data_IF_460229072014
#
_entry.id   IF_460229072014
#
_cell.length_a   1.000
_cell.length_b   1.000
_cell.length_c   1.000
_cell.angle_alpha   90.00
_cell.angle_beta   90.00
_cell.angle_gamma   90.00
#
_symmetry.space_group_name_H-M   'P 1'
#
loop_
_entity.id
_entity.type
_entity.pdbx_description
1 polymer ?
#
# COMPACT_ATOMS: atom_id res chain seq x y z
N UNK A 1 -25.52 12.82 -31.77
CA UNK A 1 -25.00 11.74 -31.25
C UNK A 1 -25.35 10.61 -32.06
N UNK A 2 -23.98 9.45 -32.02
CA UNK A 2 -24.42 8.31 -33.20
C UNK A 2 -24.94 7.66 -32.83
N UNK A 3 -26.24 6.56 -33.51
CA UNK A 3 -27.32 5.60 -33.06
C UNK A 3 -26.87 4.39 -32.81
N UNK A 4 -25.44 4.42 -32.87
CA UNK A 4 -24.69 3.26 -31.82
C UNK A 4 -24.52 3.99 -30.88
N UNK A 5 -24.09 4.56 -30.07
CA UNK A 5 -24.31 5.01 -28.65
C UNK A 5 -25.43 5.34 -28.04
N UNK A 6 -26.74 5.74 -28.97
CA UNK A 6 -27.92 5.14 -28.58
C UNK A 6 -28.74 3.85 -28.32
N UNK A 7 -27.88 2.70 -29.36
CA UNK A 7 -27.75 1.36 -28.93
C UNK A 7 -27.35 1.07 -28.11
N UNK A 8 -25.82 1.17 -27.72
CA UNK A 8 -25.16 1.07 -26.34
C UNK A 8 -25.89 1.39 -25.28
N UNK A 9 -26.36 2.41 -25.18
CA UNK A 9 -27.35 3.32 -23.96
C UNK A 9 -28.48 2.13 -23.82
N UNK A 10 -29.33 1.79 -24.97
CA UNK A 10 -30.15 0.86 -24.74
C UNK A 10 -29.98 -0.61 -24.27
N UNK A 11 -28.64 -0.55 -24.59
CA UNK A 11 -28.07 -2.66 -24.22
C UNK A 11 -27.87 -2.25 -22.91
N UNK A 12 -26.99 -1.02 -22.27
CA UNK A 12 -27.18 -0.56 -21.12
C UNK A 12 -27.87 -0.87 -20.00
N UNK A 13 -28.85 -0.38 -19.94
CA UNK A 13 -30.36 -0.11 -19.55
C UNK A 13 -31.25 -1.63 -19.95
N UNK A 14 -31.02 -2.48 -20.45
CA UNK A 14 -31.46 -4.18 -20.38
C UNK A 14 -30.86 -4.98 -20.17
N UNK A 15 -29.31 -4.24 -19.41
CA UNK A 15 -28.02 -5.67 -19.19
C UNK A 15 -27.67 -4.94 -17.98
N UNK A 16 -28.27 -5.23 -16.79
CA UNK A 16 -28.20 -5.03 -15.45
C UNK A 16 -27.09 -6.55 -15.71
N UNK A 17 -25.72 -6.15 -15.92
CA UNK A 17 -24.97 -7.21 -15.61
C UNK A 17 -23.69 -6.27 -15.55
N UNK A 18 -23.22 -6.40 -13.95
CA UNK A 18 -21.79 -6.48 -13.93
C UNK A 18 -21.09 -7.11 -14.15
N UNK A 19 -19.94 -6.35 -15.45
CA UNK A 19 -19.69 -7.14 -16.61
C UNK A 19 -18.46 -7.75 -15.74
N UNK A 20 -18.14 -7.32 -14.74
CA UNK A 20 -16.92 -7.76 -13.73
C UNK A 20 -17.52 -7.99 -12.18
N UNK A 21 -17.27 -9.66 -12.36
CA UNK A 21 -17.53 -9.97 -10.66
C UNK A 21 -16.11 -9.35 -9.50
N UNK A 22 -16.59 -8.69 -8.69
CA UNK A 22 -15.62 -8.94 -7.26
C UNK A 22 -16.29 -9.02 -6.38
N UNK A 23 -15.47 -10.05 -5.23
CA UNK A 23 -16.16 -9.97 -3.94
C UNK A 23 -16.56 -8.92 -2.99
N UNK A 24 -17.10 -8.83 -2.11
CA UNK A 24 -17.74 -7.57 -1.20
C UNK A 24 -15.99 -7.34 -0.49
N UNK A 25 -15.16 -8.00 -0.07
CA UNK A 25 -14.66 -7.97 0.32
C UNK A 25 -12.59 -7.07 -0.50
N UNK A 26 -13.30 -7.52 -1.62
CA UNK A 26 -12.74 -6.36 -2.74
C UNK A 26 -12.52 -5.71 -3.19
N UNK A 27 -14.09 -4.94 -3.07
CA UNK A 27 -14.55 -3.08 -2.60
C UNK A 27 -14.33 -3.16 -4.33
N UNK A 28 -14.81 -3.37 -5.47
CA UNK A 28 -14.85 -3.30 -7.15
C UNK A 28 -13.31 -3.34 -6.91
N UNK A 29 -12.51 -4.09 -6.29
CA UNK A 29 -11.23 -3.77 -7.37
C UNK A 29 -10.19 -2.74 -6.38
N UNK A 30 -10.73 -2.59 -4.94
CA UNK A 30 -9.57 -1.51 -4.37
C UNK A 30 -8.90 -2.29 -3.66
N UNK A 31 -9.14 -3.51 -3.37
CA UNK A 31 -8.82 -3.85 -1.97
C UNK A 31 -8.31 -5.46 -2.51
N UNK A 32 -7.61 -6.10 -2.38
CA UNK A 32 -7.54 -7.61 -1.77
C UNK A 32 -8.11 -8.72 -0.99
N UNK A 33 -8.71 -9.67 -1.86
CA UNK A 33 -9.07 -10.55 -0.58
C UNK A 33 -7.94 -11.99 -0.23
N UNK A 34 -6.92 -11.65 0.18
CA UNK A 34 -6.18 -12.41 0.48
C UNK A 34 -6.31 -13.36 1.89
N UNK A 35 -7.46 -13.33 2.33
CA UNK A 35 -7.63 -14.05 3.39
C UNK A 35 -7.20 -15.97 2.98
N UNK A 36 -8.03 -16.40 2.00
CA UNK A 36 -8.04 -17.28 1.82
C UNK A 36 -6.89 -17.80 1.51
N UNK A 37 -5.78 -16.96 0.62
CA UNK A 37 -4.43 -17.37 0.45
C UNK A 37 -3.87 -17.13 1.84
N UNK A 38 -4.02 -16.36 2.30
CA UNK A 38 -3.41 -16.42 3.92
C UNK A 38 -3.45 -17.70 5.14
N UNK A 39 -4.40 -17.99 4.74
CA UNK A 39 -4.98 -19.31 5.29
C UNK A 39 -4.15 -20.58 5.04
N UNK A 40 -3.71 -20.54 3.59
CA UNK A 40 -3.15 -21.60 3.33
C UNK A 40 -1.67 -21.54 3.33
N UNK A 41 -1.06 -20.15 3.48
CA UNK A 41 -0.11 -19.89 3.44
C UNK A 41 0.22 -19.99 5.69
N UNK A 42 -0.76 -19.95 6.31
CA UNK A 42 -0.48 -20.37 7.65
C UNK A 42 -0.23 -21.88 8.05
N UNK A 43 -1.19 -22.42 6.79
CA UNK A 43 -1.01 -23.90 7.44
C UNK A 43 -0.12 -24.59 6.74
N UNK A 44 1.23 -24.39 6.19
CA UNK A 44 2.54 -24.59 5.31
C UNK A 44 2.87 -25.56 6.70
N UNK A 45 3.60 -25.93 6.20
CA UNK A 45 4.25 -27.02 7.55
C UNK A 45 5.62 -26.29 7.52
N UNK A 46 6.27 -26.50 9.02
CA UNK A 46 7.09 -25.71 9.42
C UNK A 46 7.63 -24.06 9.29
N UNK A 47 6.59 -23.28 8.84
CA UNK A 47 6.38 -22.37 8.26
C UNK A 47 6.16 -21.27 9.61
N UNK A 48 7.12 -20.45 9.45
CA UNK A 48 7.12 -19.53 10.73
C UNK A 48 5.49 -18.80 10.83
N UNK A 49 4.30 -18.59 12.01
CA UNK A 49 3.09 -18.22 11.85
C UNK A 49 3.49 -17.05 11.94
N UNK A 50 3.30 -16.08 11.18
CA UNK A 50 3.16 -14.48 10.80
C UNK A 50 1.64 -14.17 10.73
N UNK A 51 1.28 -13.06 11.19
CA UNK A 51 0.11 -12.07 11.27
C UNK A 51 -0.44 -11.74 10.27
N UNK A 52 -1.69 -11.17 9.49
CA UNK A 52 -2.12 -11.36 8.48
C UNK A 52 -1.63 -9.75 7.81
N UNK A 53 -1.51 -9.02 8.73
CA UNK A 53 -0.99 -7.35 8.45
C UNK A 53 0.85 -7.92 7.92
N UNK A 54 1.45 -8.80 8.49
CA UNK A 54 2.96 -9.02 8.17
C UNK A 54 2.72 -9.75 6.91
N UNK A 55 1.85 -10.81 6.74
CA UNK A 55 1.70 -11.85 5.66
C UNK A 55 1.51 -10.77 3.98
N UNK A 56 0.46 -9.89 4.37
CA UNK A 56 0.45 -8.73 3.09
C UNK A 56 1.56 -7.94 2.76
N UNK A 57 2.37 -7.51 3.91
CA UNK A 57 3.75 -6.83 2.97
C UNK A 57 4.58 -7.71 2.92
N UNK A 58 4.38 -9.31 2.91
CA UNK A 58 5.97 -10.27 2.83
C UNK A 58 5.13 -11.08 1.47
N UNK A 59 4.02 -10.87 1.10
CA UNK A 59 3.90 -12.04 -0.04
C UNK A 59 4.09 -12.25 -1.24
N UNK A 60 4.58 -11.40 -2.00
CA UNK A 60 5.30 -10.86 -2.81
C UNK A 60 6.86 -10.94 -3.15
N UNK A 61 7.39 -11.41 -1.59
CA UNK A 61 9.03 -11.45 -1.27
C UNK A 61 8.83 -13.00 -1.05
N UNK A 62 9.57 -13.62 -1.56
CA UNK A 62 10.09 -15.15 -1.63
C UNK A 62 10.93 -15.23 -1.14
N UNK A 63 12.10 -14.82 -0.39
CA UNK A 63 13.58 -14.44 -0.51
C UNK A 63 13.68 -14.99 0.63
N UNK A 64 13.28 -14.54 1.69
CA UNK A 64 13.09 -15.50 3.79
C UNK A 64 12.86 -16.86 3.41
N UNK A 65 12.13 -17.65 2.70
CA UNK A 65 11.30 -18.87 2.65
C UNK A 65 12.51 -19.94 2.04
N UNK A 66 12.86 -21.06 2.95
CA UNK A 66 13.86 -22.12 3.03
C UNK A 66 13.56 -22.79 1.22
N UNK A 67 14.49 -22.55 0.56
CA UNK A 67 14.41 -23.70 -0.42
C UNK A 67 13.61 -25.26 -0.36
N UNK A 68 13.90 -25.80 0.76
CA UNK A 68 13.76 -27.04 1.09
C UNK A 68 11.89 -27.26 1.26
N UNK A 69 11.73 -26.21 1.57
CA UNK A 69 10.01 -25.48 1.51
C UNK A 69 9.71 -25.39 0.24
N UNK A 70 10.18 -24.62 -0.85
CA UNK A 70 9.14 -24.23 -1.77
C UNK A 70 9.23 -25.81 -2.49
N UNK A 71 10.03 -26.79 -2.54
CA UNK A 71 9.57 -28.01 -3.17
C UNK A 71 8.82 -28.72 -2.70
N UNK A 72 7.94 -28.22 -1.87
CA UNK A 72 7.19 -28.91 -0.71
C UNK A 72 6.11 -29.03 -1.82
N UNK A 73 4.72 -30.08 -2.21
CA UNK A 73 3.38 -29.83 -3.31
C UNK A 73 2.84 -28.56 -2.43
N UNK A 74 2.39 -28.83 -1.00
CA UNK A 74 1.56 -27.95 -0.40
C UNK A 74 1.77 -26.02 -0.65
N UNK A 75 3.27 -26.27 -0.87
CA UNK A 75 3.64 -24.54 -1.51
C UNK A 75 3.41 -24.42 -2.70
N UNK A 76 3.69 -25.07 -3.33
CA UNK A 76 3.41 -25.52 -4.85
C UNK A 76 1.59 -24.98 -5.01
N UNK A 77 1.53 -25.55 -4.43
CA UNK A 77 -0.56 -25.68 -4.57
C UNK A 77 -0.83 -24.00 -3.77
N UNK A 78 -0.07 -23.13 -2.46
CA UNK A 78 -0.07 -22.21 -2.30
C UNK A 78 -0.22 -20.80 -3.39
N UNK A 79 1.45 -21.36 -3.79
CA UNK A 79 1.76 -20.59 -5.38
C UNK A 79 1.26 -20.36 -6.48
N UNK A 80 0.56 -21.10 -6.74
CA UNK A 80 -0.49 -21.43 -7.66
C UNK A 80 -1.47 -20.52 -7.58
N UNK A 81 -2.14 -20.72 -6.16
CA UNK A 81 -3.82 -20.35 -5.58
C UNK A 81 -3.85 -18.99 -5.60
N UNK A 82 -2.43 -18.05 -4.90
CA UNK A 82 -1.99 -16.55 -4.94
C UNK A 82 -2.07 -16.39 -6.48
N UNK A 83 -0.84 -16.85 -7.53
CA UNK A 83 -0.82 -16.39 -8.53
C UNK A 83 -2.30 -16.62 -9.03
N UNK A 84 -3.25 -17.35 -8.89
CA UNK A 84 -4.23 -17.40 -9.74
C UNK A 84 -5.18 -16.66 -9.36
N UNK A 85 -5.14 -16.28 -8.18
CA UNK A 85 -6.20 -14.71 -7.61
C UNK A 85 -5.61 -13.72 -7.97
N UNK A 86 -4.21 -13.27 -8.15
CA UNK A 86 -3.94 -11.96 -8.55
C UNK A 86 -4.00 -11.63 -9.93
N UNK A 87 -3.86 -13.34 -10.72
CA UNK A 87 -3.98 -12.68 -12.28
C UNK A 87 -5.53 -12.90 -12.31
N UNK A 88 -6.42 -13.04 -12.09
CA UNK A 88 -7.60 -12.42 -12.08
C UNK A 88 -8.16 -11.62 -12.16
N UNK A 89 -7.35 -10.87 -10.91
CA UNK A 89 -7.59 -9.91 -10.12
C UNK A 89 -7.09 -8.69 -10.94
N UNK A 90 -5.97 -9.02 -11.31
CA UNK A 90 -5.16 -7.77 -12.41
C UNK A 90 -6.26 -8.19 -13.74
N UNK A 91 -6.74 -8.95 -14.51
CA UNK A 91 -7.57 -8.98 -15.43
C UNK A 91 -8.49 -8.32 -14.97
N UNK A 92 -9.47 -8.00 -14.14
CA UNK A 92 -10.50 -7.50 -13.62
C UNK A 92 -10.29 -5.90 -13.65
N UNK A 93 -9.26 -5.47 -12.86
CA UNK A 93 -9.06 -4.52 -12.46
C UNK A 93 -8.19 -3.37 -13.45
N UNK A 94 -7.60 -4.19 -14.22
CA UNK A 94 -6.63 -3.33 -15.02
C UNK A 94 -6.43 -4.34 -16.72
N UNK A 95 -7.61 -4.01 -17.26
CA UNK A 95 -8.28 -4.94 -18.83
C UNK A 95 -7.86 -4.70 -19.59
N UNK A 96 -6.78 -3.27 -19.69
CA UNK A 96 -5.80 -2.79 -20.62
C UNK A 96 -4.64 -3.40 -21.01
N UNK A 97 -4.63 -4.11 -19.38
CA UNK A 97 -2.51 -4.55 -19.60
C UNK A 97 -2.72 -6.16 -20.18
N UNK A 98 -1.99 -6.39 -21.14
CA UNK A 98 -1.77 -7.83 -21.57
C UNK A 98 -0.52 -8.30 -20.42
N UNK A 99 -1.21 -8.91 -19.80
CA UNK A 99 -0.25 -9.64 -18.64
C UNK A 99 0.03 -11.01 -19.36
N UNK A 100 -0.62 -11.69 -20.42
CA UNK A 100 0.05 -13.03 -21.54
C UNK A 100 1.53 -12.18 -21.72
N UNK A 101 1.52 -11.13 -22.77
CA UNK A 101 2.27 -10.99 -23.41
C UNK A 101 4.05 -10.57 -22.29
N UNK A 102 2.98 -9.63 -21.24
CA UNK A 102 3.62 -9.42 -19.89
C UNK A 102 4.85 -10.67 -19.98
N UNK A 103 3.71 -11.73 -19.78
CA UNK A 103 4.84 -12.94 -18.80
C UNK A 103 5.35 -13.60 -19.84
N UNK A 104 4.78 -13.85 -21.40
CA UNK A 104 5.60 -14.75 -21.51
C UNK A 104 6.92 -14.27 -23.19
N UNK A 105 6.79 -12.79 -22.86
CA UNK A 105 8.12 -12.34 -23.18
C UNK A 105 9.12 -11.51 -22.71
N UNK A 106 8.29 -10.16 -22.01
CA UNK A 106 9.04 -9.35 -21.58
C UNK A 106 9.73 -10.45 -19.87
N UNK A 107 9.15 -10.80 -18.99
CA UNK A 107 9.44 -11.69 -17.68
C UNK A 107 10.25 -12.48 -17.61
N UNK A 108 9.57 -13.73 -19.14
CA UNK A 108 10.10 -15.14 -18.87
C UNK A 108 11.87 -14.50 -19.85
N UNK A 109 12.16 -14.00 -20.56
CA UNK A 109 13.44 -13.53 -21.16
C UNK A 109 13.91 -13.09 -20.16
N UNK A 110 13.70 -12.47 -18.64
CA UNK A 110 14.21 -11.39 -17.85
C UNK A 110 14.88 -12.63 -16.72
N UNK A 111 13.90 -13.39 -16.40
CA UNK A 111 13.75 -14.58 -15.61
C UNK A 111 14.63 -15.45 -16.03
N UNK A 112 14.77 -15.74 -17.69
CA UNK A 112 15.97 -17.07 -18.15
C UNK A 112 17.03 -16.37 -17.81
N UNK A 113 17.60 -15.10 -18.51
CA UNK A 113 18.77 -14.38 -17.73
C UNK A 113 19.13 -14.42 -16.65
N UNK A 114 18.05 -13.96 -15.04
CA UNK A 114 18.95 -13.94 -14.58
C UNK A 114 19.03 -15.58 -13.24
N UNK A 115 18.01 -16.57 -14.45
CA UNK A 115 18.58 -18.08 -13.54
C UNK A 115 19.49 -18.68 -14.67
N UNK A 116 19.76 -18.39 -15.51
CA UNK A 116 20.94 -18.76 -15.95
C UNK A 116 22.57 -18.16 -15.07
N UNK A 117 22.47 -16.79 -14.72
CA UNK A 117 23.38 -16.28 -13.92
C UNK A 117 23.27 -16.68 -12.69
N UNK A 118 22.04 -17.23 -12.39
CA UNK A 118 22.21 -17.99 -11.11
C UNK A 118 21.84 -16.57 -9.61
N UNK A 119 21.58 -15.47 -10.38
CA UNK A 119 21.30 -14.13 -9.48
C UNK A 119 19.49 -13.81 -9.39
N UNK A 120 18.74 -15.17 -9.08
CA UNK A 120 16.93 -14.78 -9.17
C UNK A 120 16.84 -15.16 -7.33
N UNK A 121 15.94 -14.16 -6.62
CA UNK A 121 16.18 -14.33 -5.23
C UNK A 121 15.57 -15.51 -4.88
N UNK A 122 15.81 -15.87 -3.70
CA UNK A 122 15.22 -17.08 -3.06
C UNK A 122 15.85 -18.70 -3.31
N UNK A 123 16.63 -18.22 -4.34
CA UNK A 123 17.28 -19.51 -5.24
C UNK A 123 19.12 -19.65 -5.30
N UNK A 124 19.73 -19.47 -3.96
CA UNK A 124 20.84 -20.05 -3.74
C UNK A 124 21.38 -20.95 -4.61
N UNK A 125 22.56 -21.28 -5.09
CA UNK A 125 23.44 -22.39 -5.72
C UNK A 125 23.75 -23.63 -4.24
N UNK A 126 23.40 -24.52 -4.70
CA UNK A 126 23.93 -25.73 -4.32
C UNK A 126 25.03 -25.47 -3.50
N UNK A 127 25.59 -25.80 -2.20
CA UNK A 127 26.86 -25.43 -1.79
C UNK A 127 27.85 -26.57 -2.15
N UNK A 128 27.76 -27.45 -3.22
CA UNK A 128 28.37 -28.35 -4.00
C UNK A 128 29.04 -27.59 -4.83
N UNK A 129 28.30 -26.33 -5.46
CA UNK A 129 29.00 -25.79 -6.71
C UNK A 129 30.32 -24.96 -6.05
N UNK A 130 29.74 -24.17 -4.60
CA UNK A 130 30.78 -22.97 -4.27
C UNK A 130 32.21 -23.99 -3.65
N UNK A 131 31.68 -25.25 -2.91
CA UNK A 131 32.62 -25.84 -2.60
C UNK A 131 34.24 -26.52 -3.73
N UNK A 132 33.83 -26.15 -4.98
CA UNK A 132 34.16 -26.71 -6.30
C UNK A 132 34.97 -25.95 -6.64
N UNK A 133 34.37 -24.31 -6.71
CA UNK A 133 35.00 -22.62 -7.43
C UNK A 133 35.62 -21.69 -6.32
N UNK A 134 35.58 -21.80 -4.92
CA UNK A 134 36.35 -21.49 -4.11
C UNK A 134 37.03 -21.58 -2.85
N UNK A 135 37.49 -22.54 -2.77
CA UNK A 135 38.44 -23.35 -1.77
C UNK A 135 38.98 -24.36 -1.51
N UNK A 136 38.74 -25.62 -2.56
CA UNK A 136 39.14 -26.97 -2.62
C UNK A 136 40.02 -27.07 -3.70
N UNK A 137 40.45 -26.61 -4.62
CA UNK A 137 41.89 -27.10 -5.15
C UNK A 137 43.14 -26.72 -4.54
N UNK A 138 43.75 -27.79 -3.77
CA UNK A 138 44.49 -27.87 -3.33
C UNK A 138 45.84 -28.16 -4.63
N UNK A 139 47.24 -27.55 -4.53
CA UNK A 139 48.03 -27.71 -5.44
C UNK A 139 48.97 -29.04 -4.80
N UNK A 140 48.92 -29.90 -5.48
CA UNK A 140 49.54 -30.93 -4.92
C UNK A 140 50.83 -31.42 -5.50
N UNK A 141 51.62 -30.09 -6.57
CA UNK A 141 53.12 -29.95 -6.82
C UNK A 141 53.77 -29.52 -5.73
N UNK A 142 53.04 -28.81 -4.29
CA UNK A 142 53.80 -28.38 -3.01
C UNK A 142 54.03 -29.61 -2.60
N UNK A 143 53.49 -30.31 -2.68
CA UNK A 143 53.71 -32.25 -1.64
C UNK A 143 54.90 -33.09 -2.54
N UNK A 144 55.59 -33.60 -1.81
CA UNK A 144 56.62 -34.49 -2.11
C UNK A 144 56.20 -36.05 -1.57
N UNK A 145 55.88 -36.11 -0.44
CA UNK A 145 55.18 -37.03 -0.38
C UNK A 145 53.62 -37.41 0.48
N UNK A 146 53.14 -38.39 0.42
CA UNK A 146 51.69 -38.18 1.56
C UNK A 146 51.42 -37.88 2.02
N UNK A 147 52.37 -38.35 2.95
CA UNK A 147 52.79 -37.82 4.61
C UNK A 147 52.55 -36.09 4.87
N UNK A 148 53.11 -35.64 3.88
CA UNK A 148 52.30 -34.36 4.11
C UNK A 148 51.50 -33.75 3.89
N UNK A 149 51.01 -34.50 2.75
CA UNK A 149 49.22 -34.55 2.80
C UNK A 149 48.30 -34.81 3.97
N UNK A 150 48.61 -36.00 4.54
CA UNK A 150 48.41 -36.67 5.46
C UNK A 150 48.05 -35.34 7.02
N UNK A 151 49.54 -34.88 7.31
CA UNK A 151 49.42 -33.73 7.93
C UNK A 151 48.61 -32.22 7.88
N UNK A 152 48.40 -32.96 6.54
CA UNK A 152 46.76 -31.48 6.44
C UNK A 152 45.56 -31.69 7.32
N UNK A 153 45.66 -32.54 7.81
CA UNK A 153 44.41 -33.29 8.75
C UNK A 153 42.77 -33.53 7.81
N UNK A 154 42.26 -34.26 8.37
CA UNK A 154 41.28 -35.16 8.04
C UNK A 154 40.01 -34.24 7.10
N UNK A 155 40.05 -33.15 7.43
CA UNK A 155 38.53 -32.39 6.83
C UNK A 155 39.05 -31.59 5.36
N UNK A 156 41.05 -31.33 5.43
CA UNK A 156 41.34 -30.61 4.34
C UNK A 156 41.47 -31.69 2.95
N UNK A 157 41.99 -32.62 3.41
CA UNK A 157 41.91 -34.06 2.53
C UNK A 157 40.48 -34.19 2.11
N UNK A 158 39.59 -34.63 2.84
CA UNK A 158 38.04 -34.95 2.70
C UNK A 158 37.15 -33.93 1.36
N UNK A 159 37.99 -32.43 1.96
CA UNK A 159 37.67 -31.26 0.88
C UNK A 159 38.16 -31.26 -0.82
N UNK A 160 39.78 -31.97 -0.47
CA UNK A 160 40.07 -32.44 -2.01
C UNK A 160 39.74 -33.27 -2.65
N UNK A 161 39.62 -34.37 -1.89
CA UNK A 161 38.84 -35.60 -2.59
C UNK A 161 37.60 -35.31 -3.07
N UNK A 162 36.59 -34.40 -2.25
CA UNK A 162 35.48 -33.94 -3.44
C UNK A 162 35.39 -32.85 -4.47
N UNK A 163 36.45 -32.12 -3.69
CA UNK A 163 36.55 -30.98 -5.29
C UNK A 163 37.51 -32.00 -6.71
N UNK A 164 37.87 -32.98 -6.11
CA UNK A 164 38.42 -34.20 -7.46
C UNK A 164 37.49 -35.41 -7.74
N UNK A 165 36.10 -35.31 -7.22
CA UNK A 165 35.01 -36.04 -7.05
C UNK A 165 35.47 -37.92 -6.81
N UNK A 166 36.33 -38.18 -5.76
CA UNK A 166 37.35 -39.21 -5.73
C UNK A 166 36.43 -39.57 -4.33
N UNK A 167 36.30 -40.90 -4.27
CA UNK A 167 35.70 -41.27 -2.64
C UNK A 167 36.54 -40.86 -1.36
N UNK A 168 35.67 -40.52 -0.61
CA UNK A 168 36.35 -39.88 0.53
C UNK A 168 36.45 -40.81 1.46
N UNK A 169 35.68 -41.97 1.77
CA UNK A 169 36.18 -43.01 2.68
C UNK A 169 37.35 -43.45 3.31
N UNK A 170 37.65 -44.14 3.85
CA UNK A 170 39.15 -44.92 4.54
C UNK A 170 39.94 -43.85 5.70
N UNK A 171 40.75 -44.37 5.87
CA UNK A 171 41.76 -43.93 7.05
C UNK A 171 42.29 -42.42 6.41
N UNK A 172 42.75 -41.79 7.44
CA UNK A 172 43.52 -40.12 6.95
C UNK A 172 44.54 -40.74 6.03
N UNK A 173 45.38 -41.95 5.94
CA UNK A 173 46.49 -42.44 5.27
C UNK A 173 45.78 -43.02 3.72
N UNK A 174 44.80 -43.32 3.84
CA UNK A 174 44.50 -44.09 2.31
C UNK A 174 43.64 -42.37 1.89
N UNK A 175 43.33 -41.78 2.41
CA UNK A 175 42.54 -40.75 1.49
C UNK A 175 44.16 -39.89 1.15
N UNK A 176 45.01 -39.37 1.66
CA UNK A 176 46.19 -38.87 1.36
C UNK A 176 46.45 -39.66 0.33
N UNK A 177 46.86 -40.99 0.37
CA UNK A 177 47.37 -41.97 -0.91
C UNK A 177 46.50 -41.72 -2.19
N UNK A 178 45.13 -41.85 -1.81
CA UNK A 178 44.14 -41.60 -2.82
C UNK A 178 44.74 -39.96 -3.44
N UNK A 179 44.54 -38.76 -3.04
CA UNK A 179 44.79 -37.64 -3.45
C UNK A 179 46.36 -37.07 -4.07
N UNK A 180 47.27 -38.04 -3.79
CA UNK A 180 48.54 -38.13 -3.96
C UNK A 180 48.84 -38.88 -5.29
N UNK A 181 47.93 -40.15 -5.66
CA UNK A 181 48.30 -40.70 -7.12
C UNK A 181 47.69 -40.24 -8.21
N UNK A 182 46.61 -38.52 -7.87
CA UNK A 182 46.62 -37.79 -9.43
C UNK A 182 47.82 -36.45 -9.18
N UNK A 183 48.70 -36.17 -8.53
CA UNK A 183 49.39 -35.35 -8.51
C UNK A 183 49.94 -35.49 -9.89
N UNK A 184 50.69 -36.56 -10.76
CA UNK A 184 51.31 -37.00 -11.70
C UNK A 184 51.00 -37.51 -12.72
N UNK A 185 49.08 -37.69 -12.94
CA UNK A 185 48.25 -37.98 -13.60
C UNK A 185 47.40 -37.51 -14.26
N UNK A 186 46.73 -37.84 -15.18
CA UNK A 186 45.92 -36.92 -16.13
C UNK A 186 44.34 -37.98 -15.44
N UNK A 187 43.31 -36.75 -14.84
CA UNK A 187 41.94 -37.81 -14.61
C UNK A 187 41.57 -38.80 -15.22
N UNK A 188 41.84 -38.87 -16.45
CA UNK A 188 41.49 -40.20 -17.65
C UNK A 188 42.21 -41.39 -17.59
N UNK A 189 43.50 -41.56 -16.78
CA UNK A 189 44.00 -42.30 -16.34
C UNK A 189 44.11 -43.44 -14.90
N UNK A 190 42.77 -42.81 -14.56
CA UNK A 190 42.62 -43.08 -12.70
C UNK A 190 41.63 -44.36 -12.67
N UNK A 191 41.34 -45.14 -12.22
CA UNK A 191 40.86 -46.10 -12.26
C UNK A 191 39.10 -45.37 -11.89
N UNK A 192 38.40 -46.17 -12.80
CA UNK A 192 36.70 -45.40 -12.73
C UNK A 192 36.08 -45.91 -11.74
N UNK A 193 36.43 -46.71 -10.71
CA UNK A 193 35.84 -47.56 -10.03
C UNK A 193 36.12 -46.60 -8.21
N UNK A 194 37.50 -45.58 -8.28
CA UNK A 194 37.58 -44.85 -7.79
C UNK A 194 36.98 -43.09 -7.57
N UNK A 195 36.24 -43.05 -8.32
CA UNK A 195 35.35 -42.12 -9.05
C UNK A 195 33.92 -42.20 -7.92
N UNK A 196 33.47 -41.55 -7.82
CA UNK A 196 31.55 -41.82 -7.07
C UNK A 196 31.07 -41.69 -8.44
N UNK A 197 30.53 -42.81 -8.52
CA UNK A 197 29.71 -43.70 -9.57
C UNK A 197 28.22 -42.90 -9.39
N UNK A 198 28.09 -42.13 -10.37
CA UNK A 198 26.74 -40.88 -10.48
C UNK A 198 25.69 -41.11 -11.53
N UNK A 199 25.52 -42.80 -11.49
CA UNK A 199 24.67 -43.21 -12.86
C UNK A 199 23.25 -42.49 -12.74
N UNK A 200 22.53 -42.39 -11.44
CA UNK A 200 21.28 -42.17 -11.22
C UNK A 200 21.13 -40.91 -10.57
N UNK A 201 22.07 -40.32 -10.49
CA UNK A 201 21.58 -38.67 -9.95
C UNK A 201 21.41 -37.80 -11.10
N UNK A 202 22.11 -37.71 -12.34
CA UNK A 202 22.36 -36.69 -13.31
C UNK A 202 20.60 -36.86 -14.07
N UNK A 203 19.85 -37.51 -13.92
CA UNK A 203 18.41 -37.78 -14.49
C UNK A 203 17.30 -37.35 -13.34
N UNK A 204 17.48 -37.87 -12.03
CA UNK A 204 16.82 -37.07 -11.18
C UNK A 204 17.25 -35.59 -10.50
N UNK A 205 18.75 -34.99 -10.29
CA UNK A 205 19.22 -33.65 -10.56
C UNK A 205 18.71 -33.03 -11.51
N UNK A 206 18.09 -33.16 -12.85
CA UNK A 206 16.99 -32.41 -14.13
C UNK A 206 16.25 -32.29 -13.73
N UNK A 207 15.85 -33.08 -13.35
CA UNK A 207 14.21 -33.45 -12.82
C UNK A 207 13.95 -32.67 -11.39
N UNK A 208 14.75 -32.47 -10.86
CA UNK A 208 14.46 -31.62 -9.35
C UNK A 208 14.95 -29.66 -9.86
N UNK A 209 16.14 -29.66 -10.71
CA UNK A 209 16.19 -28.37 -11.35
C UNK A 209 15.22 -28.11 -12.11
N UNK A 210 14.43 -28.51 -12.87
CA UNK A 210 12.86 -28.15 -13.56
C UNK A 210 12.21 -28.09 -12.86
N UNK A 211 11.99 -28.77 -11.84
CA UNK A 211 10.63 -27.78 -10.64
C UNK A 211 10.90 -26.98 -10.33
N UNK A 212 12.85 -27.08 -9.73
CA UNK A 212 12.75 -25.35 -8.95
C UNK A 212 12.46 -24.77 -9.88
N UNK A 213 12.76 -24.60 -10.82
CA UNK A 213 12.90 -23.69 -12.07
C UNK A 213 10.86 -23.22 -12.42
N UNK A 214 10.36 -24.62 -12.43
CA UNK A 214 9.07 -24.01 -12.75
C UNK A 214 8.60 -22.90 -11.60
N UNK A 215 8.93 -23.44 -9.94
CA UNK A 215 8.77 -22.95 -8.54
C UNK A 215 8.86 -21.44 -8.84
N UNK A 216 10.21 -21.41 -9.36
CA UNK A 216 10.65 -20.24 -9.71
C UNK A 216 9.90 -19.04 -10.43
N UNK A 217 9.65 -19.62 -11.44
CA UNK A 217 9.15 -18.89 -12.68
C UNK A 217 7.48 -18.41 -11.91
N UNK A 218 6.71 -19.11 -10.79
CA UNK A 218 5.45 -18.85 -10.54
C UNK A 218 5.92 -17.33 -10.13
N UNK A 219 6.78 -17.97 -8.64
CA UNK A 219 7.13 -16.84 -8.01
C UNK A 219 7.83 -15.49 -8.70
N UNK A 220 8.63 -15.62 -9.90
CA UNK A 220 8.70 -14.34 -10.64
C UNK A 220 7.57 -13.45 -11.18
N UNK A 221 6.01 -14.57 -11.40
CA UNK A 221 4.87 -14.11 -12.17
C UNK A 221 4.42 -13.20 -10.77
N UNK A 222 4.38 -13.76 -9.30
CA UNK A 222 3.31 -13.11 -8.18
C UNK A 222 4.33 -11.75 -8.01
N UNK A 223 5.72 -11.52 -8.01
CA UNK A 223 6.73 -10.64 -7.49
C UNK A 223 5.96 -9.48 -9.16
N UNK A 224 6.09 -9.75 -10.22
CA UNK A 224 5.58 -8.80 -11.19
C UNK A 224 4.28 -8.79 -11.08
N UNK A 225 3.17 -9.49 -10.83
CA UNK A 225 1.59 -8.90 -10.40
C UNK A 225 1.64 -7.93 -9.09
N UNK A 226 2.53 -8.37 -7.95
CA UNK A 226 2.49 -7.63 -6.97
C UNK A 226 3.17 -5.82 -7.27
N UNK A 227 4.53 -5.82 -8.22
CA UNK A 227 4.62 -4.37 -8.63
C UNK A 227 3.47 -4.05 -9.29
N UNK A 228 2.47 -4.22 -10.18
CA UNK A 228 1.63 -4.26 -10.98
C UNK A 228 0.58 -3.88 -10.18
N UNK A 229 0.15 -4.26 -9.16
CA UNK A 229 -0.81 -4.04 -8.42
C UNK A 229 -0.33 -3.37 -6.52
N UNK A 230 0.23 -2.94 -7.10
CA UNK A 230 1.33 -2.06 -5.74
C UNK A 230 0.42 -0.96 -5.18
N UNK A 231 -0.13 -0.39 -5.65
CA UNK A 231 -1.37 0.89 -5.34
C UNK A 231 -2.58 -0.17 -4.84
N UNK A 232 -3.46 -1.32 -5.08
CA UNK A 232 -4.07 -1.91 -4.57
C UNK A 232 -3.47 -2.80 -3.03
N UNK A 233 -2.32 -3.08 -3.30
CA UNK A 233 -1.85 -3.56 -2.27
C UNK A 233 -1.43 -2.39 -0.66
N UNK A 234 -1.51 -1.43 -1.35
CA UNK A 234 -0.77 -0.25 -0.18
C UNK A 234 -2.47 -0.07 0.72
N UNK A 235 -3.36 0.09 -0.76
CA UNK A 235 -4.83 0.50 0.06
C UNK A 235 -5.41 -1.10 0.84
N UNK A 236 -4.99 -1.92 0.47
CA UNK A 236 -5.44 -3.38 0.95
C UNK A 236 -4.74 -3.15 2.84
N UNK A 237 -3.19 -3.05 2.68
CA UNK A 237 -2.57 -2.52 3.95
C UNK A 237 -3.03 -1.54 5.21
N UNK A 238 -3.55 -0.59 4.31
CA UNK A 238 -4.24 0.73 4.69
C UNK A 238 -5.04 -0.08 5.43
N UNK A 239 -6.14 -0.33 4.73
CA UNK A 239 -7.99 -1.17 5.29
C UNK A 239 -7.30 -2.02 6.71
N UNK A 240 -6.57 -3.18 6.26
CA UNK A 240 -6.47 -3.79 7.51
C UNK A 240 -6.21 -2.90 8.83
N UNK A 241 -5.04 -2.38 8.59
CA UNK A 241 -4.83 -1.37 9.67
C UNK A 241 -5.99 -0.89 10.16
N UNK A 242 -6.85 0.17 9.62
CA UNK A 242 -8.04 0.87 9.87
C UNK A 242 -8.34 0.12 10.46
N UNK A 243 -9.03 -1.41 10.22
CA UNK A 243 -9.76 -1.85 10.88
C UNK A 243 -9.76 -2.99 11.57
N UNK A 244 -8.27 -2.86 12.07
CA UNK A 244 -7.49 -3.50 13.21
C UNK A 244 -7.21 -2.18 14.29
N UNK A 245 -7.63 -1.37 14.25
CA UNK A 245 -7.15 0.28 15.05
C UNK A 245 -8.81 0.34 15.78
N UNK A 246 -9.86 -0.02 15.29
CA UNK A 246 -11.34 -0.02 15.38
C UNK A 246 -11.42 -0.64 16.91
N UNK A 247 -12.41 0.08 18.25
CA UNK A 247 -13.21 -0.84 18.98
C UNK A 247 -14.09 -2.06 18.16
N UNK A 248 -14.86 -3.01 19.07
CA UNK A 248 -15.39 -3.72 18.60
C UNK A 248 -16.87 -3.26 18.32
N UNK A 249 -17.66 -2.51 18.69
CA UNK A 249 -18.75 -1.50 17.81
C UNK A 249 -18.41 -0.92 16.45
N UNK A 250 -17.14 -0.52 16.77
CA UNK A 250 -17.31 0.63 15.52
C UNK A 250 -16.36 -0.26 14.40
N UNK A 251 -16.08 -1.48 14.46
CA UNK A 251 -16.21 -2.68 13.51
C UNK A 251 -17.33 -2.76 13.02
N UNK A 252 -18.21 -3.15 13.26
CA UNK A 252 -19.36 -3.71 13.01
C UNK A 252 -19.82 -2.67 12.00
N UNK A 253 -20.10 -0.83 12.42
CA UNK A 253 -20.66 -0.18 11.45
C UNK A 253 -19.60 0.10 10.20
N UNK A 254 -18.47 -0.58 10.63
CA UNK A 254 -17.67 0.13 9.10
C UNK A 254 -18.35 -1.22 8.23
N UNK A 255 -18.50 -2.77 8.92
CA UNK A 255 -18.80 -3.35 7.78
C UNK A 255 -20.14 -3.47 7.25
N UNK A 256 -21.33 -2.79 8.29
CA UNK A 256 -22.30 -2.06 7.78
C UNK A 256 -22.52 -0.94 6.57
N UNK A 257 -21.42 0.07 6.87
CA UNK A 257 -21.62 0.94 5.73
C UNK A 257 -20.62 0.90 4.71
N UNK A 258 -19.56 -0.14 4.86
CA UNK A 258 -19.11 -0.91 3.25
C UNK A 258 -20.47 -1.55 2.91
N UNK A 259 -21.27 -1.95 3.29
CA UNK A 259 -22.36 -3.32 2.55
C UNK A 259 -23.08 -2.09 2.12
N UNK A 260 -23.36 -0.57 2.45
CA UNK A 260 -24.52 0.10 2.66
C UNK A 260 -23.73 1.06 1.59
N UNK A 261 -22.43 1.63 1.53
CA UNK A 261 -22.22 2.17 -0.12
C UNK A 261 -22.10 0.97 -1.27
N UNK A 262 -22.27 0.06 -1.15
CA UNK A 262 -21.97 -0.56 -2.65
C UNK A 262 -24.04 -1.47 -2.77
N UNK A 263 -24.85 -0.46 -1.96
CA UNK A 263 -26.28 -0.86 -2.76
C UNK A 263 -26.82 0.38 -3.02
N UNK A 264 -25.67 1.83 -3.36
CA UNK A 264 -26.15 3.42 -3.79
C UNK A 264 -26.43 3.30 -5.18
N UNK A 265 -26.41 2.26 -6.02
CA UNK A 265 -26.83 2.71 -7.75
C UNK A 265 -27.97 1.92 -7.54
N UNK A 266 -28.78 0.99 -6.95
CA UNK A 266 -30.34 0.66 -6.89
C UNK A 266 -30.95 1.48 -6.44
N UNK A 267 -31.94 2.18 -6.50
CA UNK A 267 -33.36 2.61 -6.21
C UNK A 267 -34.46 1.39 -6.12
N UNK A 268 -33.88 0.49 -4.84
CA UNK A 268 -34.96 -0.13 -4.40
C UNK A 268 -36.12 0.21 -3.59
N UNK A 269 -37.12 1.63 -4.49
CA UNK A 269 -38.13 1.61 -3.77
C UNK A 269 -39.43 0.90 -3.01
N UNK A 270 -38.60 -0.25 -2.57
CA UNK A 270 -39.73 -1.06 -1.45
C UNK A 270 -40.17 0.05 -0.51
N UNK A 271 -41.46 0.22 -1.11
CA UNK A 271 -42.22 1.50 -0.36
C UNK A 271 -43.11 0.61 1.00
N UNK A 272 -42.05 0.81 2.23
CA UNK A 272 -42.20 0.01 3.73
C UNK A 272 -43.25 0.45 4.25
N UNK A 273 -44.30 0.05 4.26
CA UNK A 273 -45.74 0.45 4.56
C UNK A 273 -45.73 1.32 6.33
N UNK A 274 -45.39 2.71 5.94
CA UNK A 274 -45.00 3.82 7.35
C UNK A 274 -46.57 4.79 7.48
N UNK A 275 -47.95 4.02 7.95
CA UNK A 275 -48.88 4.53 8.26
C UNK A 275 -48.95 5.66 9.16
N UNK A 276 -47.92 5.96 9.80
CA UNK A 276 -48.20 7.29 10.46
C UNK A 276 -46.55 8.17 10.07
N UNK A 277 -46.27 7.98 8.75
CA UNK A 277 -45.03 8.84 8.32
C UNK A 277 -44.39 9.53 9.47
N UNK A 278 -43.38 8.48 10.18
CA UNK A 278 -42.78 8.76 10.84
C UNK A 278 -41.20 8.67 9.89
N UNK A 279 -40.28 9.86 10.04
CA UNK A 279 -38.95 9.35 9.31
C UNK A 279 -38.33 8.64 9.80
N UNK A 280 -37.73 7.88 8.93
CA UNK A 280 -37.13 6.75 8.65
C UNK A 280 -35.67 6.75 8.88
N UNK A 281 -35.02 5.85 9.88
CA UNK A 281 -33.99 5.77 10.51
C UNK A 281 -32.32 5.63 9.84
N UNK A 282 -31.72 5.54 9.68
CA UNK A 282 -30.59 4.98 8.68
C UNK A 282 -30.43 3.67 8.15
N UNK A 283 -31.23 2.61 8.94
CA UNK A 283 -31.81 1.23 9.12
C UNK A 283 -32.97 1.10 8.58
N UNK A 284 -33.16 2.08 7.68
CA UNK A 284 -34.84 2.34 6.78
C UNK A 284 -36.47 2.00 7.43
N UNK A 285 -35.96 1.74 8.87
CA UNK A 285 -37.16 1.40 9.58
C UNK A 285 -37.36 2.86 10.68
N UNK A 286 -38.77 2.69 10.81
CA UNK A 286 -39.46 3.90 11.52
C UNK A 286 -38.64 4.16 13.07
N UNK A 287 -38.42 5.48 13.27
CA UNK A 287 -37.38 5.71 14.36
C UNK A 287 -38.58 6.17 15.27
N UNK A 288 -37.87 4.93 16.48
CA UNK A 288 -38.83 5.02 17.27
C UNK A 288 -39.58 6.74 17.97
N UNK A 289 -40.87 7.15 18.21
CA UNK A 289 -41.25 8.24 18.41
C UNK A 289 -40.63 9.00 19.65
N UNK A 290 -40.47 8.26 20.44
CA UNK A 290 -39.44 9.24 21.87
C UNK A 290 -37.90 9.28 21.18
N UNK A 291 -37.38 8.74 20.52
CA UNK A 291 -35.97 8.58 20.15
C UNK A 291 -36.36 10.41 18.77
N UNK A 292 -37.33 10.16 18.48
CA UNK A 292 -37.74 11.49 17.35
C UNK A 292 -37.57 12.73 17.94
N UNK A 293 -38.57 12.58 19.02
CA UNK A 293 -38.79 13.58 20.05
C UNK A 293 -37.20 14.25 20.39
N UNK A 294 -36.57 13.09 21.19
CA UNK A 294 -35.36 13.38 21.81
C UNK A 294 -34.06 13.92 20.85
N UNK A 295 -34.26 13.65 19.61
CA UNK A 295 -33.30 14.23 18.95
C UNK A 295 -33.69 15.73 18.44
N UNK A 296 -34.96 15.82 18.35
CA UNK A 296 -35.64 16.80 17.40
C UNK A 296 -35.83 16.66 16.30
N UNK A 297 -35.81 15.42 15.40
CA UNK A 297 -36.40 15.42 14.22
C UNK A 297 -37.34 15.84 13.83
N UNK A 298 -38.44 16.16 14.65
CA UNK A 298 -39.72 16.87 14.63
C UNK A 298 -39.63 18.24 14.00
N UNK A 299 -38.58 18.89 14.54
CA UNK A 299 -38.87 20.42 14.24
C UNK A 299 -38.20 20.26 12.50
N UNK A 300 -38.36 21.12 11.82
CA UNK A 300 -38.31 21.37 10.54
C UNK A 300 -37.53 22.81 10.17
N UNK A 301 -36.24 22.69 9.52
CA UNK A 301 -35.57 23.56 9.08
C UNK A 301 -35.48 23.71 7.86
N UNK A 302 -35.52 25.00 7.48
CA UNK A 302 -35.25 25.28 5.87
C UNK A 302 -34.51 26.36 5.06
N UNK A 303 -33.70 25.86 4.23
CA UNK A 303 -32.56 26.96 3.70
C UNK A 303 -32.90 27.51 2.43
N UNK A 304 -33.17 29.15 2.44
CA UNK A 304 -33.34 29.53 0.92
C UNK A 304 -31.68 29.19 0.01
N UNK A 305 -30.89 29.48 0.59
CA UNK A 305 -30.21 29.55 -0.37
C UNK A 305 -29.71 27.89 -0.90
N UNK A 306 -29.74 27.08 -0.42
CA UNK A 306 -30.20 25.74 -0.76
C UNK A 306 -31.62 25.40 -1.57
N UNK A 307 -32.23 26.85 -1.78
CA UNK A 307 -33.72 26.17 -3.18
C UNK A 307 -34.69 25.95 -2.17
N UNK A 308 -34.60 26.54 -0.95
CA UNK A 308 -35.85 25.73 -0.19
C UNK A 308 -35.84 24.34 0.91
N UNK A 309 -34.58 23.50 0.86
CA UNK A 309 -34.56 22.72 0.90
C UNK A 309 -35.18 22.57 2.87
N UNK A 310 -35.62 21.36 2.78
CA UNK A 310 -36.44 21.29 4.21
C UNK A 310 -34.78 20.21 5.02
N UNK A 311 -34.80 20.40 6.25
CA UNK A 311 -33.92 19.53 6.85
C UNK A 311 -34.55 19.51 8.36
N UNK A 312 -34.63 17.54 8.41
CA UNK A 312 -35.12 17.42 9.80
C UNK A 312 -34.06 17.39 10.96
N UNK A 313 -34.40 18.50 11.94
CA UNK A 313 -33.58 18.27 12.77
C UNK A 313 -32.51 19.16 12.90
N UNK A 314 -31.96 19.61 14.14
CA UNK A 314 -31.04 20.83 14.25
C UNK A 314 -29.61 20.34 13.97
N UNK A 315 -29.44 19.02 14.12
CA UNK A 315 -27.90 18.16 13.49
C UNK A 315 -27.63 18.12 12.46
N UNK A 316 -28.70 17.88 11.72
CA UNK A 316 -29.18 17.66 10.03
C UNK A 316 -28.76 19.15 9.48
N UNK A 317 -29.29 20.03 9.95
CA UNK A 317 -29.30 21.38 9.79
C UNK A 317 -27.97 22.34 10.11
N UNK A 318 -27.24 21.48 10.92
CA UNK A 318 -25.52 21.71 11.51
C UNK A 318 -25.06 21.92 10.45
N UNK A 319 -24.96 20.17 9.94
CA UNK A 319 -24.23 19.62 8.84
C UNK A 319 -24.13 20.02 7.41
N UNK A 320 -25.55 20.28 7.05
CA UNK A 320 -25.81 21.31 6.21
C UNK A 320 -24.65 22.34 5.36
N UNK A 321 -24.34 22.97 6.65
CA UNK A 321 -23.39 24.14 5.71
C UNK A 321 -22.38 23.77 5.22
N UNK A 322 -21.76 22.59 5.66
CA UNK A 322 -20.72 22.08 4.95
C UNK A 322 -20.59 20.88 3.94
N UNK A 323 -22.39 20.82 3.92
CA UNK A 323 -22.35 20.13 2.68
C UNK A 323 -22.08 20.74 1.13
N UNK A 324 -21.71 20.09 0.44
CA UNK A 324 -21.73 20.47 -0.76
C UNK A 324 -23.29 21.14 -1.79
N UNK A 325 -23.98 20.57 -0.91
CA UNK A 325 -25.05 22.04 -2.13
C UNK A 325 -25.42 23.20 -1.26
N UNK A 326 -25.09 23.28 -0.11
CA UNK A 326 -25.16 24.62 0.51
C UNK A 326 -23.44 25.73 -0.26
N UNK A 327 -22.66 24.78 -0.05
CA UNK A 327 -21.28 25.60 -0.76
C UNK A 327 -21.57 25.84 -2.17
N UNK A 328 -22.38 24.69 -3.13
CA UNK A 328 -22.62 25.27 -4.40
C UNK A 328 -23.66 26.21 -4.32
N UNK A 329 -24.54 26.78 -3.77
CA UNK A 329 -25.42 27.72 -3.45
C UNK A 329 -25.01 28.86 -3.20
N UNK A 330 -23.87 29.11 -2.04
CA UNK A 330 -22.85 30.26 -1.72
C UNK A 330 -22.31 30.88 -3.10
N UNK A 331 -21.66 29.69 -3.65
CA UNK A 331 -20.55 30.02 -5.23
C UNK A 331 -21.62 30.78 -6.40
N UNK A 332 -22.76 30.09 -6.25
CA UNK A 332 -23.42 30.63 -7.16
C UNK A 332 -24.28 32.61 -7.02
N UNK A 333 -23.93 32.33 -5.49
CA UNK A 333 -24.06 34.08 -5.39
C UNK A 333 -22.45 34.79 -5.43
N UNK A 334 -21.70 33.89 -5.36
CA UNK A 334 -20.38 34.82 -5.81
C UNK A 334 -19.73 34.91 -4.03
N UNK A 335 -20.65 34.32 -3.07
CA UNK A 335 -19.67 34.17 -2.01
C UNK A 335 -18.61 33.11 -1.44
N UNK A 336 -17.37 33.39 -0.61
CA UNK A 336 -16.45 32.50 -0.59
C UNK A 336 -17.12 31.73 1.00
N UNK A 337 -17.41 30.51 0.76
CA UNK A 337 -18.35 29.31 2.21
C UNK A 337 -17.04 29.45 3.09
N UNK A 338 -17.27 30.21 4.19
CA UNK A 338 -16.28 30.02 5.20
C UNK A 338 -17.26 30.48 6.39
N UNK A 339 -16.39 29.98 8.06
CA UNK A 339 -16.85 29.86 9.21
C UNK A 339 -17.85 31.09 9.43
N UNK A 340 -17.55 32.51 8.88
CA UNK A 340 -18.34 33.53 8.80
C UNK A 340 -20.04 33.44 8.21
N UNK A 341 -20.20 32.51 7.45
CA UNK A 341 -21.29 32.31 7.09
C UNK A 341 -22.00 31.15 7.60
N UNK A 342 -21.87 30.74 8.81
CA UNK A 342 -22.40 29.71 9.87
C UNK A 342 -23.65 29.57 10.03
N UNK A 343 -24.74 29.59 10.03
CA UNK A 343 -25.99 29.95 10.09
C UNK A 343 -26.63 30.68 9.06
N UNK A 344 -26.27 31.18 8.13
CA UNK A 344 -27.27 32.09 7.82
C UNK A 344 -27.54 31.42 6.40
N UNK A 345 -29.23 31.19 6.84
CA UNK A 345 -29.96 31.15 5.60
C UNK A 345 -30.76 31.72 4.41
N UNK A 346 -30.86 32.70 4.75
CA UNK A 346 -31.61 33.88 3.99
C UNK A 346 -30.10 34.17 2.84
N UNK A 347 -30.71 34.14 1.54
CA UNK A 347 -29.89 34.64 0.27
C UNK A 347 -29.46 36.26 1.04
N UNK A 348 -30.56 37.45 0.90
CA UNK A 348 -30.32 38.68 1.49
C UNK A 348 -29.52 38.82 2.59
N UNK A 349 -29.98 38.08 3.92
CA UNK A 349 -29.19 38.31 4.86
C UNK A 349 -27.30 37.79 4.85
N UNK A 350 -27.14 36.76 3.52
CA UNK A 350 -25.95 36.53 3.21
C UNK A 350 -25.01 37.70 2.24
N UNK A 351 -26.05 38.08 1.15
CA UNK A 351 -25.33 39.60 0.74
C UNK A 351 -24.95 40.45 1.48
N UNK A 352 -25.87 40.78 2.76
CA UNK A 352 -25.61 41.78 3.28
C UNK A 352 -24.33 41.55 4.13
N UNK A 353 -24.54 40.28 4.70
CA UNK A 353 -23.14 40.24 5.58
C UNK A 353 -21.57 40.29 4.76
N UNK A 354 -22.28 39.59 3.68
CA UNK A 354 -20.82 39.72 2.68
C UNK A 354 -20.16 41.16 2.31
N UNK A 355 -21.42 42.01 2.01
CA UNK A 355 -20.80 43.03 1.57
C UNK A 355 -20.11 43.74 2.53
N UNK A 356 -20.61 44.00 3.97
CA UNK A 356 -20.03 44.31 5.11
C UNK A 356 -18.44 43.96 5.39
N UNK A 357 -18.44 42.57 5.32
CA UNK A 357 -17.12 41.86 5.20
C UNK A 357 -16.11 42.70 4.17
N UNK A 358 -16.48 42.49 3.12
CA UNK A 358 -16.14 43.37 1.64
C UNK A 358 -15.65 44.93 2.07
N UNK A 359 -16.73 45.20 3.02
CA UNK A 359 -15.97 47.27 3.21
C UNK A 359 -14.67 46.71 4.56
N UNK A 360 -15.14 46.21 5.28
CA UNK A 360 -14.18 46.04 6.43
C UNK A 360 -12.95 45.86 6.11
N UNK A 361 -12.86 44.46 5.40
CA UNK A 361 -11.63 44.07 4.46
C UNK A 361 -10.93 45.24 3.29
N UNK A 362 -11.52 46.29 2.95
CA UNK A 362 -11.35 47.49 1.90
C UNK A 362 -10.90 48.37 2.73
N UNK A 363 -11.17 48.24 4.27
CA UNK A 363 -10.85 49.39 4.94
C UNK A 363 -9.13 48.97 5.44
N UNK A 364 -9.30 48.15 5.76
CA UNK A 364 -7.60 47.26 6.26
C UNK A 364 -6.67 47.01 5.30
N UNK A 365 -7.24 47.36 3.93
CA UNK A 365 -6.33 47.51 2.73
C UNK A 365 -5.59 48.70 2.10
N UNK A 366 -4.07 48.75 2.54
CA UNK A 366 -3.72 50.11 2.55
C UNK A 366 -4.45 50.83 1.38
N UNK A 367 -4.43 52.01 1.56
CA UNK A 367 -4.81 53.27 0.17
C UNK A 367 -4.27 53.95 0.41
N UNK A 368 -3.39 53.97 -0.82
CA UNK A 368 -2.57 55.00 -1.29
C UNK A 368 -3.18 56.18 -1.28
N UNK A 369 -4.22 56.65 -1.68
CA UNK A 369 -4.70 58.00 -1.80
C UNK A 369 -4.69 58.57 -0.15
N UNK A 370 -5.07 57.54 0.80
CA UNK A 370 -5.56 58.19 2.14
C UNK A 370 -4.17 57.78 2.80
N UNK A 371 -3.06 56.96 2.72
CA UNK A 371 -1.80 56.75 3.65
C UNK A 371 -1.13 56.74 3.13
N UNK A 372 0.27 57.31 3.85
CA UNK A 372 1.68 56.73 3.25
C UNK A 372 1.94 55.76 3.80
N UNK A 373 3.30 55.04 3.38
CA UNK A 373 3.79 54.01 3.89
C UNK A 373 5.61 54.65 4.20
N UNK A 374 5.66 53.99 5.28
CA UNK A 374 6.88 54.48 6.32
C UNK A 374 7.75 53.66 6.51
N UNK A 375 8.83 53.56 6.61
CA UNK A 375 9.38 52.30 6.91
C UNK A 375 10.43 52.65 8.20
N UNK A 376 10.51 52.16 9.46
CA UNK A 376 11.04 52.14 10.16
C UNK A 376 12.82 51.89 10.55
N UNK A 377 13.24 52.49 11.05
CA UNK A 377 14.85 52.06 11.50
C UNK A 377 15.25 50.13 11.31
N UNK A 378 13.96 49.25 12.06
CA UNK A 378 14.16 48.11 11.63
C UNK A 378 13.56 47.29 11.16
N UNK A 379 13.29 48.08 9.89
CA UNK A 379 13.07 47.41 8.57
C UNK A 379 11.44 47.18 8.23
N UNK A 380 10.64 47.45 9.48
CA UNK A 380 8.88 47.46 9.52
C UNK A 380 8.69 48.69 8.70
N UNK A 381 7.35 48.15 7.61
CA UNK A 381 6.46 48.73 6.82
C UNK A 381 5.06 49.29 7.83
N UNK A 382 4.97 50.62 8.19
CA UNK A 382 3.52 50.91 9.10
C UNK A 382 2.88 51.71 8.00
N UNK A 383 1.60 52.07 8.01
CA UNK A 383 0.61 52.82 7.23
C UNK A 383 0.10 54.25 8.08
N UNK A 384 0.58 55.54 8.03
CA UNK A 384 -0.13 56.11 8.30
C UNK A 384 -1.49 57.15 7.67
N UNK A 385 -2.47 57.56 8.38
CA UNK A 385 -3.29 58.57 7.40
C UNK A 385 -2.58 59.58 7.01
N UNK A 386 -3.04 60.40 5.90
CA UNK A 386 -2.42 61.85 5.34
C UNK A 386 -2.94 63.48 6.48
N UNK A 387 -4.10 62.67 7.19
CA UNK A 387 -5.06 64.06 7.98
C UNK A 387 -4.22 64.16 9.28
N UNK A 388 -3.58 64.13 9.94
CA UNK A 388 -2.86 63.66 11.26
C UNK A 388 -1.50 64.58 11.72
N UNK A 389 -1.65 65.66 10.04
CA UNK A 389 -0.20 66.42 10.68
C UNK A 389 -0.82 67.97 11.23
N UNK A 390 -2.05 68.31 11.23
CA UNK A 390 -2.50 69.90 12.04
C UNK A 390 -3.30 69.35 13.52
N UNK A 391 -2.55 69.27 14.21
CA UNK A 391 -2.23 69.99 15.65
C UNK A 391 -1.27 69.55 16.55
N UNK A 392 0.42 68.99 16.64
CA UNK A 392 0.98 69.63 17.69
C UNK A 392 2.01 70.38 17.76
N UNK A 393 1.62 71.44 18.07
CA UNK A 393 1.95 72.65 18.81
C UNK A 393 3.33 72.33 19.37
N UNK A 394 4.56 73.17 18.89
CA UNK A 394 6.00 72.79 19.40
C UNK A 394 5.97 73.48 20.78
N UNK A 395 6.01 72.78 21.97
CA UNK A 395 6.42 73.60 22.69
C UNK A 395 6.72 72.38 23.71
N UNK A 396 7.64 72.00 24.62
CA UNK A 396 8.34 71.29 25.37
C UNK A 396 9.43 70.01 24.93
N UNK A 397 10.23 70.41 24.04
CA UNK A 397 11.92 69.58 24.33
C UNK A 397 12.53 70.07 25.77
N UNK A 398 12.36 69.54 26.32
CA UNK A 398 13.21 69.42 27.72
C UNK A 398 13.37 67.84 27.95
N UNK A 399 14.51 67.87 27.54
CA UNK A 399 15.52 66.37 28.74
C UNK A 399 14.74 65.91 29.43
N UNK A 400 14.86 64.26 29.46
CA UNK A 400 15.22 63.46 30.71
C UNK A 400 15.42 62.37 30.14
N UNK A 401 16.84 61.93 29.91
CA UNK A 401 17.49 60.36 30.58
C UNK A 401 16.99 59.98 31.64
N UNK A 402 16.32 58.93 31.97
CA UNK A 402 16.01 57.99 32.87
C UNK A 402 16.11 56.26 32.58
N UNK A 403 17.61 56.48 32.89
CA UNK A 403 18.16 54.65 32.54
C UNK A 403 17.10 54.17 33.74
N UNK A 404 16.06 52.51 33.41
CA UNK A 404 15.74 52.09 34.68
C UNK A 404 15.72 50.78 33.85
N UNK A 405 16.38 49.65 33.80
CA UNK A 405 16.13 48.44 34.61
C UNK A 405 14.96 47.21 33.93
N UNK A 406 15.33 46.47 33.24
CA UNK A 406 14.77 45.34 33.15
C UNK A 406 14.24 44.53 34.49
N UNK A 407 13.27 44.19 34.48
CA UNK A 407 12.77 43.33 36.12
C UNK A 407 11.79 42.48 35.20
N UNK A 408 12.51 40.84 34.80
CA UNK A 408 11.16 39.67 34.62
C UNK A 408 10.23 39.41 35.67
N UNK A 409 8.97 38.70 34.92
CA UNK A 409 8.46 38.67 35.25
C UNK A 409 8.18 37.07 35.18
N UNK A 410 8.69 35.95 36.15
CA UNK A 410 7.65 34.77 36.14
C UNK A 410 6.77 34.81 36.89
N UNK A 411 5.74 34.32 36.30
CA UNK A 411 4.91 33.29 37.47
C UNK A 411 3.73 32.27 36.44
N UNK A 412 3.64 31.10 36.67
CA UNK A 412 3.34 30.37 37.73
C UNK A 412 1.98 29.81 36.78
#
# INVERSE_FOLDING_TARGET
>A
MSTEFDEFKKLKEIIDLNLVDFTDEEGYGKYFDLNECFNKFVNLKNIEKIDYLTYLNKFDNFVDIPKERKLNSEYKEYVNSLLNYLYDFCVKVKPLIDIERLFNEELKEDFEKRWENSTFPGWPKETSSVLKQTGARLDLSTFSSWEELASLGLDRLKLALIAVNLKCGGTLEERAKRLFLIKDKNLDEINPNLFVKNKNEKSGQFKSNEKQKEIAYLEAQIMKLGEILSEQKIATIENVQRKQARTAGEREESDEEISQNESDDEEDDEVIYNPKNLPLGWDGKPIPYWLYKLHGLNITYTCEICGNAIYKGPKAFQIHFAEWRHAHGMRCLGIPNTAHFANVTSIEDALNLWNKLKDEKQKEKFQPTNEEEYEDSEGRVDFKPWLLEVNISPSLRSESSVDTSVKGFNKV
#
